data_IF_552237112167
#
_entry.id   IF_552237112167
#
_cell.length_a   1.000
_cell.length_b   1.000
_cell.length_c   1.000
_cell.angle_alpha   90.00
_cell.angle_beta   90.00
_cell.angle_gamma   90.00
#
_symmetry.space_group_name_H-M   'P 1'
#
loop_
_entity.id
_entity.type
_entity.pdbx_description
1 polymer ?
#
# COMPACT_ATOMS: atom_id res chain seq x y z
N UNK A 1 -19.38 33.01 -65.03
CA UNK A 1 -20.09 32.87 -63.91
C UNK A 1 -19.14 32.27 -62.55
N UNK A 2 -18.34 33.16 -61.76
CA UNK A 2 -18.30 32.88 -60.71
C UNK A 2 -17.96 31.91 -59.56
N UNK A 3 -16.79 30.54 -59.81
CA UNK A 3 -16.76 29.63 -58.86
C UNK A 3 -16.25 30.25 -57.40
N UNK A 4 -16.86 30.26 -56.48
CA UNK A 4 -16.56 31.10 -55.27
C UNK A 4 -16.87 29.46 -53.86
N UNK A 5 -15.84 28.83 -54.11
CA UNK A 5 -16.04 28.13 -53.09
C UNK A 5 -13.82 28.03 -52.82
N UNK A 6 -13.53 28.22 -51.28
CA UNK A 6 -13.56 27.60 -50.48
C UNK A 6 -13.01 28.42 -48.98
N UNK A 7 -14.33 28.72 -48.10
CA UNK A 7 -14.40 28.92 -47.14
C UNK A 7 -14.32 28.20 -46.16
N UNK A 8 -15.35 26.55 -46.90
CA UNK A 8 -15.74 26.36 -45.51
C UNK A 8 -14.19 24.53 -44.97
N UNK A 9 -13.90 24.84 -45.63
CA UNK A 9 -12.37 23.68 -45.44
C UNK A 9 -11.37 24.51 -45.07
N UNK A 10 -11.31 25.69 -45.03
CA UNK A 10 -10.33 26.56 -44.16
C UNK A 10 -10.69 26.78 -42.64
N UNK A 11 -11.96 27.14 -42.50
CA UNK A 11 -12.71 26.81 -40.95
C UNK A 11 -12.92 25.60 -40.38
N UNK A 12 -12.94 24.31 -41.07
CA UNK A 12 -12.43 22.49 -40.59
C UNK A 12 -10.87 22.97 -40.17
N UNK A 13 -10.60 23.32 -41.34
CA UNK A 13 -8.82 23.08 -40.70
C UNK A 13 -8.14 23.52 -39.54
N UNK A 14 -8.71 25.16 -39.41
CA UNK A 14 -8.45 25.53 -38.59
C UNK A 14 -9.06 24.89 -37.12
N UNK A 15 -9.99 25.04 -36.74
CA UNK A 15 -10.76 24.18 -35.92
C UNK A 15 -10.11 22.84 -35.24
N UNK A 16 -9.89 21.98 -36.12
CA UNK A 16 -8.96 21.22 -35.96
C UNK A 16 -7.46 21.17 -35.38
N UNK A 17 -6.87 22.45 -35.89
CA UNK A 17 -5.40 22.68 -35.55
C UNK A 17 -5.30 23.43 -33.65
N UNK A 18 -6.65 23.95 -33.69
CA UNK A 18 -6.39 24.56 -32.31
C UNK A 18 -6.60 23.49 -31.21
N UNK A 19 -7.37 22.57 -31.47
CA UNK A 19 -7.73 21.27 -30.70
C UNK A 19 -6.44 20.70 -30.24
N UNK A 20 -4.77 20.64 -31.30
CA UNK A 20 -3.88 19.72 -31.03
C UNK A 20 -2.84 20.67 -30.30
N UNK A 21 -3.07 22.18 -30.03
CA UNK A 21 -1.68 23.16 -29.62
C UNK A 21 -2.51 23.29 -27.66
N UNK A 22 -3.53 23.09 -27.22
CA UNK A 22 -4.14 23.33 -26.29
C UNK A 22 -4.06 21.69 -24.86
N UNK A 23 -3.54 20.80 -25.79
CA UNK A 23 -3.22 19.54 -24.77
C UNK A 23 -1.80 19.03 -24.88
N UNK A 24 -0.88 19.90 -24.95
CA UNK A 24 0.51 19.18 -24.45
C UNK A 24 0.99 19.78 -23.07
N UNK A 25 0.13 20.08 -22.14
CA UNK A 25 0.41 20.53 -20.66
C UNK A 25 0.26 19.47 -19.61
N UNK A 26 -0.41 17.64 -20.10
CA UNK A 26 -0.64 16.90 -19.78
C UNK A 26 1.45 16.38 -19.10
N UNK A 27 1.90 16.90 -18.63
CA UNK A 27 3.27 16.53 -17.97
C UNK A 27 2.40 16.33 -16.74
N UNK A 28 2.22 15.11 -16.42
CA UNK A 28 2.20 14.32 -15.51
C UNK A 28 3.41 13.92 -15.06
N UNK A 29 3.56 15.39 -14.47
CA UNK A 29 4.40 14.44 -13.04
C UNK A 29 3.71 13.93 -12.18
N UNK A 30 4.11 12.62 -12.44
CA UNK A 30 3.35 11.87 -11.32
C UNK A 30 3.89 11.90 -10.22
N UNK A 31 3.80 13.15 -8.99
CA UNK A 31 4.26 12.91 -8.00
C UNK A 31 4.13 11.37 -7.26
N UNK A 32 5.18 11.45 -6.90
CA UNK A 32 5.13 9.90 -5.90
C UNK A 32 4.07 10.27 -4.90
N UNK A 33 3.54 9.68 -4.61
CA UNK A 33 2.06 9.89 -3.64
C UNK A 33 2.64 9.49 -2.08
N UNK A 34 3.34 10.45 -1.54
CA UNK A 34 3.57 10.34 -0.13
C UNK A 34 2.31 10.72 0.93
N UNK A 35 1.47 10.22 0.55
CA UNK A 35 0.40 10.18 1.42
C UNK A 35 0.15 9.17 2.13
N UNK A 36 0.21 9.38 3.67
CA UNK A 36 -0.38 8.71 4.50
C UNK A 36 -1.73 7.61 4.32
N UNK A 37 -1.28 6.66 4.46
CA UNK A 37 -2.72 5.66 4.03
C UNK A 37 -2.71 4.66 3.77
N UNK A 38 -1.55 4.61 2.48
CA UNK A 38 -1.12 3.28 1.88
C UNK A 38 -0.33 2.13 2.63
N UNK A 39 -0.57 1.02 2.64
CA UNK A 39 0.00 0.00 2.98
C UNK A 39 1.49 -0.23 2.23
N UNK A 40 2.47 -0.19 3.19
CA UNK A 40 3.70 -0.19 2.56
C UNK A 40 4.41 -1.63 3.54
N UNK A 41 5.25 -2.41 2.43
CA UNK A 41 5.76 -3.37 3.17
C UNK A 41 7.15 -3.18 3.64
N UNK A 42 7.52 -3.90 4.43
CA UNK A 42 8.64 -3.34 5.92
C UNK A 42 9.49 -4.22 5.29
N UNK A 43 11.30 -3.90 4.55
CA UNK A 43 11.88 -4.35 4.35
C UNK A 43 12.85 -5.33 5.41
N UNK A 44 13.32 -6.08 5.41
CA UNK A 44 14.65 -6.80 6.55
C UNK A 44 14.00 -7.27 7.86
N UNK A 45 12.79 -7.98 7.53
CA UNK A 45 11.94 -8.39 8.40
C UNK A 45 12.92 -9.41 9.53
N UNK A 46 13.46 -9.85 9.04
CA UNK A 46 14.66 -11.12 10.03
C UNK A 46 15.23 -9.98 10.89
N UNK A 47 15.80 -9.08 10.51
CA UNK A 47 17.00 -8.01 11.30
C UNK A 47 15.82 -6.82 12.46
N UNK A 48 14.46 -6.81 11.91
CA UNK A 48 14.08 -5.82 12.40
C UNK A 48 13.16 -6.36 14.16
N UNK A 49 14.21 -6.38 14.84
CA UNK A 49 13.79 -6.49 16.18
C UNK A 49 12.50 -6.13 16.30
N UNK A 50 11.78 -4.15 16.29
CA UNK A 50 10.14 -4.19 16.51
C UNK A 50 9.53 -5.62 15.84
N UNK A 51 9.60 -5.53 14.63
CA UNK A 51 9.01 -6.56 14.07
C UNK A 51 8.48 -8.02 14.33
N UNK A 52 9.65 -8.14 14.79
CA UNK A 52 9.70 -9.46 15.92
C UNK A 52 9.31 -9.91 16.61
N UNK A 53 9.21 -8.54 17.39
CA UNK A 53 8.67 -8.65 19.50
C UNK A 53 6.87 -8.22 18.85
N UNK A 54 6.67 -7.22 17.89
CA UNK A 54 5.04 -7.68 18.02
C UNK A 54 4.90 -8.78 17.41
N UNK A 55 5.25 -9.49 16.34
CA UNK A 55 5.02 -10.90 16.21
C UNK A 55 4.88 -11.83 17.38
N UNK A 56 5.80 -11.78 18.39
CA UNK A 56 5.84 -12.81 20.00
C UNK A 56 4.32 -12.12 20.88
N UNK A 57 4.33 -10.61 20.72
CA UNK A 57 3.20 -10.10 21.30
C UNK A 57 1.83 -10.36 20.71
N UNK A 58 1.61 -10.68 19.36
CA UNK A 58 0.45 -10.90 18.87
C UNK A 58 -0.23 -12.43 19.28
N UNK A 59 1.60 -13.45 19.09
CA UNK A 59 1.13 -15.09 19.87
C UNK A 59 0.59 -15.47 21.31
N UNK A 60 1.41 -14.27 22.03
CA UNK A 60 1.29 -14.25 23.70
C UNK A 60 -0.09 -13.87 23.78
N UNK A 61 -0.39 -12.76 23.02
CA UNK A 61 -1.76 -12.38 22.96
C UNK A 61 -2.96 -13.42 22.97
N UNK A 62 -2.74 -13.38 22.12
CA UNK A 62 -3.90 -14.94 21.30
C UNK A 62 -3.85 -16.07 22.25
N UNK A 63 -2.68 -16.71 22.72
CA UNK A 63 -2.71 -17.96 23.73
C UNK A 63 -3.15 -17.09 25.19
N UNK A 64 -3.16 -16.28 25.36
CA UNK A 64 -3.94 -15.44 26.30
C UNK A 64 -5.80 -15.81 26.46
N UNK A 65 -6.40 -15.24 25.40
CA UNK A 65 -7.16 -15.20 25.00
C UNK A 65 -7.98 -16.49 24.77
N UNK A 66 -7.36 -17.26 23.90
CA UNK A 66 -8.13 -18.37 23.50
C UNK A 66 -7.48 -19.51 23.93
N UNK A 67 -6.60 -19.67 25.27
CA UNK A 67 -6.33 -20.81 25.80
C UNK A 67 -5.39 -21.68 25.08
N UNK A 68 -4.79 -21.11 23.84
CA UNK A 68 -4.01 -22.00 23.04
C UNK A 68 -2.78 -21.96 23.81
N UNK A 69 -1.85 -22.85 23.03
CA UNK A 69 -0.32 -23.40 23.04
C UNK A 69 0.59 -23.07 21.82
N UNK A 70 0.80 -22.24 20.92
CA UNK A 70 1.39 -21.43 20.15
C UNK A 70 3.00 -21.26 20.34
N UNK A 71 3.67 -21.51 19.90
CA UNK A 71 5.34 -21.31 20.00
C UNK A 71 5.37 -20.33 18.32
N UNK A 72 6.26 -19.12 19.03
CA UNK A 72 6.44 -18.08 17.92
C UNK A 72 8.08 -18.34 17.53
N UNK A 73 7.77 -18.97 16.33
CA UNK A 73 8.77 -19.06 15.27
C UNK A 73 9.59 -17.87 14.72
N UNK A 74 8.84 -16.96 13.76
CA UNK A 74 9.26 -16.18 13.83
C UNK A 74 8.61 -15.22 12.20
N UNK A 75 8.74 -13.69 12.31
CA UNK A 75 7.40 -13.02 11.19
C UNK A 75 8.26 -13.72 9.99
N UNK A 76 7.47 -14.15 9.05
CA UNK A 76 7.65 -14.38 7.13
C UNK A 76 7.11 -13.03 6.48
N UNK A 77 6.32 -12.25 6.71
CA UNK A 77 5.49 -11.15 5.94
C UNK A 77 5.47 -9.76 6.93
N UNK A 78 5.47 -8.66 6.74
CA UNK A 78 5.25 -7.32 7.44
C UNK A 78 4.62 -6.63 6.54
N UNK A 79 3.94 -5.98 6.73
CA UNK A 79 3.54 -4.44 6.35
C UNK A 79 2.82 -3.24 7.09
N UNK A 80 2.99 -2.22 7.20
CA UNK A 80 2.72 -1.30 8.32
C UNK A 80 1.84 -0.52 6.78
N UNK A 81 1.07 0.13 7.98
CA UNK A 81 0.49 1.55 7.91
C UNK A 81 -0.40 2.39 8.56
N UNK A 82 0.07 3.63 8.32
CA UNK A 82 -0.23 5.02 9.26
C UNK A 82 -1.68 4.94 8.79
N UNK A 83 -2.19 5.11 10.17
CA UNK A 83 -3.70 5.52 10.98
C UNK A 83 -4.08 6.58 12.12
N UNK A 84 -4.55 6.14 12.80
CA UNK A 84 -4.29 7.07 14.56
C UNK A 84 -3.77 6.21 14.82
N UNK A 85 -2.21 5.94 14.88
CA UNK A 85 -1.34 5.19 15.50
C UNK A 85 -0.46 4.59 13.60
N UNK A 86 0.06 3.45 14.49
CA UNK A 86 0.79 2.57 12.98
C UNK A 86 0.01 1.20 13.42
N UNK A 87 -0.29 1.03 12.63
CA UNK A 87 -1.12 -0.85 11.81
C UNK A 87 -0.21 -1.56 11.31
N UNK A 88 0.59 -2.95 11.79
CA UNK A 88 1.81 -3.70 11.71
C UNK A 88 0.39 -4.79 10.94
N UNK A 89 0.41 -5.59 9.84
CA UNK A 89 -0.06 -6.50 9.37
C UNK A 89 1.01 -7.49 9.44
N UNK A 90 0.97 -8.95 10.13
CA UNK A 90 2.16 -9.04 9.88
C UNK A 90 1.64 -10.69 9.60
N UNK A 91 2.46 -11.38 9.02
CA UNK A 91 1.85 -13.20 8.69
C UNK A 91 3.26 -13.74 9.87
N UNK A 92 2.35 -14.77 10.70
CA UNK A 92 3.40 -15.30 11.62
C UNK A 92 3.89 -16.72 11.36
N UNK A 93 4.86 -17.32 11.78
CA UNK A 93 4.70 -18.75 11.44
C UNK A 93 5.31 -19.22 13.24
N UNK A 94 3.94 -19.94 14.01
CA UNK A 94 4.21 -20.17 14.59
C UNK A 94 4.01 -21.90 15.03
N UNK A 95 4.16 -22.18 15.83
CA UNK A 95 4.24 -24.02 15.88
C UNK A 95 3.51 -24.39 16.90
N UNK A 96 1.98 -25.25 16.67
CA UNK A 96 0.75 -25.99 17.10
C UNK A 96 1.00 -27.27 17.15
N UNK A 97 1.38 -27.83 18.40
CA UNK A 97 1.40 -29.35 18.51
C UNK A 97 2.58 -29.88 17.85
N UNK A 98 3.69 -29.63 17.93
CA UNK A 98 4.70 -29.88 16.83
C UNK A 98 5.08 -29.46 15.58
N UNK A 99 4.28 -28.84 15.01
CA UNK A 99 4.19 -28.55 13.80
C UNK A 99 4.02 -27.10 12.90
N UNK A 100 4.65 -26.37 12.25
CA UNK A 100 4.44 -25.06 11.81
C UNK A 100 3.42 -24.86 11.05
N UNK A 101 3.15 -23.70 11.61
CA UNK A 101 1.12 -23.01 10.61
C UNK A 101 1.90 -21.64 10.45
N UNK A 102 1.06 -21.38 9.54
CA UNK A 102 1.00 -19.62 9.04
C UNK A 102 0.23 -19.08 9.85
N UNK A 103 0.49 -18.16 10.63
CA UNK A 103 -0.93 -16.91 11.35
C UNK A 103 -0.82 -15.81 10.46
N UNK A 104 -1.97 -15.16 10.33
CA UNK A 104 -1.98 -13.15 9.95
C UNK A 104 -2.65 -12.65 11.34
N UNK A 105 -1.77 -11.52 11.79
CA UNK A 105 -2.09 -11.02 13.11
C UNK A 105 -2.40 -9.34 12.27
N UNK A 106 -2.95 -8.77 13.22
CA UNK A 106 -2.78 -7.21 12.52
C UNK A 106 -3.00 -6.24 13.94
N UNK A 107 -1.89 -5.42 14.01
CA UNK A 107 -1.50 -4.52 15.67
C UNK A 107 -1.91 -3.71 15.52
N UNK A 108 -1.82 -2.92 15.95
CA UNK A 108 -1.84 -1.18 15.90
C UNK A 108 -0.92 -0.59 17.56
N UNK A 109 0.02 0.02 17.09
CA UNK A 109 0.77 0.34 18.00
C UNK A 109 0.53 2.32 18.12
N UNK A 110 0.29 2.82 19.28
CA UNK A 110 0.12 4.45 19.49
C UNK A 110 1.08 4.55 20.62
N UNK A 111 1.76 5.69 20.53
CA UNK A 111 2.81 6.20 20.81
C UNK A 111 2.95 7.01 21.96
N UNK A 112 1.26 7.49 21.96
CA UNK A 112 0.54 8.59 23.20
C UNK A 112 -0.97 7.82 24.06
N UNK A 113 -1.04 7.54 24.74
CA UNK A 113 -2.06 7.41 26.22
C UNK A 113 -2.79 8.53 26.43
#
# INVERSE_FOLDING_TARGET
RRFRAPQMASFFVLFCLSFALVVPSSLCVARPATWTGGITEVPRIDTNVEVQELGRFSVEEHNRREHAHLSFQRVVEAQRQVVSGVKYYLRIEAEEGGAPRLFNAAVVVKAWL
#
